data_IF_085631649242
#
_entry.id   IF_085631649242
#
_cell.length_a   1.000
_cell.length_b   1.000
_cell.length_c   1.000
_cell.angle_alpha   90.00
_cell.angle_beta   90.00
_cell.angle_gamma   90.00
#
_symmetry.space_group_name_H-M   'P 1'
#
loop_
_entity.id
_entity.type
_entity.pdbx_description
1 polymer ?
#
# COMPACT_ATOMS: atom_id res chain seq x y z
N UNK A 1 72.10 36.16 -8.77
CA UNK A 1 72.11 36.83 -7.40
C UNK A 1 71.36 35.92 -6.35
N UNK A 2 71.74 34.88 -5.41
CA UNK A 2 72.81 34.65 -4.35
C UNK A 2 72.06 35.75 -3.37
N UNK A 3 71.93 35.42 -1.94
CA UNK A 3 72.09 34.59 -0.84
C UNK A 3 71.32 34.41 0.10
N UNK A 4 71.13 33.85 1.01
CA UNK A 4 72.23 32.17 1.57
C UNK A 4 70.78 31.28 2.57
N UNK A 5 70.71 30.66 2.84
CA UNK A 5 71.12 29.27 3.38
C UNK A 5 72.22 29.04 4.79
N UNK A 6 71.93 27.76 5.21
CA UNK A 6 72.33 27.31 6.71
C UNK A 6 71.35 27.28 7.95
N UNK A 7 70.69 26.80 8.52
CA UNK A 7 71.33 26.50 9.78
C UNK A 7 71.80 25.19 10.17
N UNK A 8 72.92 24.65 10.89
CA UNK A 8 72.86 23.67 11.20
C UNK A 8 73.25 23.05 12.75
N UNK A 9 72.81 22.18 13.27
CA UNK A 9 73.48 21.81 14.99
C UNK A 9 73.78 20.04 14.71
N UNK A 10 75.15 19.49 15.18
CA UNK A 10 75.70 18.35 15.43
C UNK A 10 76.25 17.81 15.78
N UNK A 11 76.29 17.28 17.23
CA UNK A 11 77.00 16.82 18.43
C UNK A 11 76.02 16.30 19.03
N UNK A 12 76.42 14.81 20.11
CA UNK A 12 77.10 14.54 20.42
C UNK A 12 76.47 12.80 20.55
N UNK A 13 77.19 11.77 20.82
CA UNK A 13 78.48 11.71 21.61
C UNK A 13 78.58 9.94 20.89
N UNK A 14 79.63 9.14 20.88
CA UNK A 14 80.29 7.87 20.69
C UNK A 14 80.22 6.96 21.96
N UNK A 15 79.73 6.17 21.79
CA UNK A 15 81.03 4.68 22.35
C UNK A 15 80.25 3.19 22.53
N UNK A 16 80.70 2.08 22.05
CA UNK A 16 80.32 0.98 22.18
C UNK A 16 80.99 0.67 23.75
N UNK A 17 80.01 -0.47 24.25
CA UNK A 17 80.99 -1.57 25.48
C UNK A 17 80.03 -2.90 25.80
N UNK A 18 80.59 -4.08 25.64
CA UNK A 18 80.22 -5.38 26.02
C UNK A 18 78.50 -5.75 26.02
N UNK A 19 78.34 -7.28 25.56
CA UNK A 19 77.67 -7.74 25.43
C UNK A 19 77.88 -8.69 26.69
N UNK A 20 76.26 -9.02 27.18
CA UNK A 20 75.86 -10.35 27.67
C UNK A 20 74.44 -11.14 28.17
N UNK A 21 74.06 -11.70 27.85
CA UNK A 21 73.09 -12.80 27.61
C UNK A 21 71.33 -12.29 27.98
N UNK A 22 70.57 -12.51 27.49
CA UNK A 22 68.98 -11.65 28.05
C UNK A 22 67.82 -12.22 28.14
N UNK A 23 67.79 -13.44 27.32
CA UNK A 23 65.84 -13.96 27.01
C UNK A 23 65.21 -13.46 26.19
N UNK A 24 64.42 -14.30 25.98
CA UNK A 24 63.74 -15.01 24.46
C UNK A 24 63.28 -14.04 23.59
N UNK A 25 63.03 -14.38 22.19
CA UNK A 25 62.23 -13.68 21.08
C UNK A 25 61.11 -14.03 21.19
N UNK A 26 60.09 -13.16 20.75
CA UNK A 26 58.83 -13.61 20.48
C UNK A 26 58.36 -13.46 19.09
N UNK A 27 57.83 -15.38 18.84
CA UNK A 27 57.62 -15.41 17.77
C UNK A 27 56.94 -14.38 16.70
N UNK A 28 57.39 -14.72 15.64
CA UNK A 28 56.61 -14.15 14.40
C UNK A 28 54.88 -14.80 14.65
N UNK A 29 53.73 -13.88 14.14
CA UNK A 29 52.71 -14.56 13.09
C UNK A 29 52.97 -13.25 12.37
N UNK A 30 53.31 -13.91 10.87
CA UNK A 30 52.70 -13.48 10.31
C UNK A 30 51.28 -13.03 9.91
N UNK A 31 51.12 -11.47 9.18
CA UNK A 31 49.24 -11.27 8.79
C UNK A 31 49.12 -11.63 7.28
N UNK A 32 48.30 -13.18 7.23
CA UNK A 32 48.00 -13.49 5.88
C UNK A 32 47.08 -12.46 5.02
N UNK A 33 47.26 -11.61 4.69
CA UNK A 33 46.18 -10.73 3.98
C UNK A 33 44.77 -11.39 3.41
N UNK A 34 44.04 -11.85 3.87
CA UNK A 34 42.89 -12.60 3.33
C UNK A 34 41.98 -11.71 2.48
N UNK A 35 42.47 -10.96 1.77
CA UNK A 35 41.40 -10.53 0.64
C UNK A 35 40.26 -11.05 0.44
N UNK A 36 39.14 -10.77 1.51
CA UNK A 36 37.87 -11.29 1.36
C UNK A 36 37.46 -10.43 0.16
N UNK A 37 37.39 -11.37 -0.97
CA UNK A 37 36.35 -11.05 -2.35
C UNK A 37 35.09 -11.15 -1.61
N UNK A 38 34.71 -9.86 -1.28
CA UNK A 38 33.01 -9.30 -1.38
C UNK A 38 32.30 -9.83 -2.55
N UNK A 39 31.60 -10.80 -2.45
CA UNK A 39 30.64 -11.40 -3.59
C UNK A 39 30.17 -9.86 -4.50
N UNK A 40 30.56 -10.12 -5.68
CA UNK A 40 29.74 -8.61 -6.91
C UNK A 40 28.20 -9.13 -6.59
N UNK A 41 27.59 -8.00 -5.61
CA UNK A 41 26.12 -8.35 -5.95
C UNK A 41 25.39 -8.34 -6.91
N UNK A 42 25.03 -9.68 -6.59
CA UNK A 42 24.02 -10.03 -7.93
C UNK A 42 22.97 -8.89 -8.32
N UNK A 43 22.92 -7.99 -9.27
CA UNK A 43 21.42 -7.08 -9.34
C UNK A 43 20.55 -7.87 -8.91
N UNK A 44 19.83 -7.44 -8.28
CA UNK A 44 18.45 -7.53 -7.17
C UNK A 44 17.31 -8.36 -8.47
N UNK A 45 16.91 -9.69 -8.62
CA UNK A 45 16.39 -10.38 -9.58
C UNK A 45 14.92 -9.29 -9.63
N UNK A 46 14.62 -8.89 -10.75
CA UNK A 46 13.49 -8.50 -10.71
C UNK A 46 11.77 -9.02 -10.75
N UNK A 47 11.84 -8.31 -9.26
CA UNK A 47 10.07 -9.09 -8.54
C UNK A 47 8.94 -9.10 -9.80
N UNK A 48 8.21 -10.70 -9.93
CA UNK A 48 8.01 -11.36 -10.88
C UNK A 48 6.58 -11.61 -9.75
N UNK A 49 5.38 -10.82 -10.43
CA UNK A 49 4.04 -10.82 -9.92
C UNK A 49 3.80 -12.04 -9.94
N UNK A 50 2.58 -12.48 -9.18
CA UNK A 50 1.69 -13.48 -9.44
C UNK A 50 1.42 -13.92 -10.98
N UNK A 51 0.57 -12.53 -11.19
CA UNK A 51 -0.19 -13.20 -12.71
C UNK A 51 1.08 -13.32 -13.55
N UNK A 52 2.66 -13.49 -12.85
CA UNK A 52 3.53 -13.44 -14.26
C UNK A 52 4.04 -15.14 -14.16
N UNK A 53 3.39 -15.41 -12.88
CA UNK A 53 3.64 -16.93 -12.69
C UNK A 53 2.95 -17.84 -13.60
N UNK A 54 2.55 -17.44 -14.83
CA UNK A 54 1.65 -18.43 -15.53
C UNK A 54 1.99 -20.26 -15.81
N UNK A 55 3.14 -20.89 -15.41
CA UNK A 55 3.28 -21.54 -15.18
C UNK A 55 2.51 -22.55 -14.12
N UNK A 56 2.73 -21.64 -12.94
CA UNK A 56 2.13 -22.19 -11.71
C UNK A 56 0.44 -22.27 -11.73
N UNK A 57 0.08 -21.20 -12.26
CA UNK A 57 -1.88 -20.91 -11.74
C UNK A 57 -3.00 -21.62 -13.39
N UNK A 58 -2.16 -21.37 -14.68
CA UNK A 58 -2.85 -21.89 -15.97
C UNK A 58 -2.92 -23.66 -15.60
N UNK A 59 -2.38 -24.64 -15.41
CA UNK A 59 -2.76 -25.79 -15.02
C UNK A 59 -4.11 -26.11 -14.23
N UNK A 60 -3.87 -24.92 -13.66
CA UNK A 60 -5.16 -25.39 -12.25
C UNK A 60 -6.55 -24.13 -13.31
N UNK A 61 -6.35 -23.27 -14.41
CA UNK A 61 -7.29 -23.15 -14.55
C UNK A 61 -7.85 -23.84 -16.07
N UNK A 62 -6.68 -24.77 -16.78
CA UNK A 62 -7.58 -25.55 -17.76
C UNK A 62 -8.82 -26.47 -17.34
N UNK A 63 -9.95 -26.38 -18.54
CA UNK A 63 -10.94 -27.14 -18.35
C UNK A 63 -12.25 -26.92 -17.56
N UNK A 64 -11.87 -25.40 -16.67
CA UNK A 64 -12.67 -24.80 -15.89
C UNK A 64 -13.66 -23.48 -16.05
N UNK A 65 -14.83 -23.25 -15.65
CA UNK A 65 -15.40 -21.87 -16.06
C UNK A 65 -14.96 -20.97 -15.17
N UNK A 66 -14.32 -19.66 -15.69
CA UNK A 66 -13.59 -18.80 -14.84
C UNK A 66 -14.61 -17.62 -14.63
N UNK A 67 -14.49 -17.05 -13.75
CA UNK A 67 -14.85 -15.69 -13.41
C UNK A 67 -13.53 -15.31 -13.02
N UNK A 68 -13.53 -13.74 -13.48
CA UNK A 68 -12.19 -13.06 -12.36
C UNK A 68 -12.63 -11.77 -12.45
N UNK A 69 -12.36 -11.23 -11.02
CA UNK A 69 -11.96 -10.44 -10.09
C UNK A 69 -11.07 -9.67 -10.86
N UNK A 70 -11.28 -8.13 -11.30
CA UNK A 70 -10.24 -7.34 -11.72
C UNK A 70 -10.60 -6.02 -12.03
N UNK A 71 -9.67 -5.61 -12.10
CA UNK A 71 -9.68 -3.44 -12.86
C UNK A 71 -8.38 -3.50 -13.63
N UNK A 72 -7.77 -1.96 -14.25
CA UNK A 72 -7.35 -1.83 -14.84
C UNK A 72 -5.68 -2.36 -14.41
N UNK A 73 -5.13 -2.70 -13.50
CA UNK A 73 -4.14 -3.20 -12.74
C UNK A 73 -3.81 -4.82 -12.92
N UNK A 74 -4.90 -5.19 -13.55
CA UNK A 74 -5.34 -6.91 -13.49
C UNK A 74 -4.19 -7.00 -14.86
N UNK A 75 -2.87 -7.24 -15.03
CA UNK A 75 -2.00 -7.37 -15.90
C UNK A 75 -0.77 -8.09 -15.41
N UNK A 76 -0.21 -8.70 -17.03
CA UNK A 76 0.71 -9.69 -17.10
C UNK A 76 2.08 -8.92 -17.56
N UNK A 77 2.96 -8.42 -17.29
CA UNK A 77 4.13 -7.32 -17.84
C UNK A 77 4.77 -8.07 -18.75
N UNK A 78 5.40 -7.79 -19.55
CA UNK A 78 5.80 -8.55 -20.52
C UNK A 78 6.97 -7.48 -21.19
N UNK A 79 8.28 -7.85 -22.15
CA UNK A 79 9.11 -7.02 -22.19
C UNK A 79 8.84 -5.40 -23.26
N UNK A 80 7.55 -5.48 -24.13
CA UNK A 80 6.61 -4.50 -24.51
C UNK A 80 5.87 -3.26 -23.71
N UNK A 81 5.92 -4.03 -22.37
CA UNK A 81 4.79 -3.35 -21.48
C UNK A 81 4.01 -4.47 -20.31
N UNK A 82 2.87 -4.31 -20.78
CA UNK A 82 2.03 -5.17 -20.30
C UNK A 82 0.90 -5.46 -20.75
N UNK A 83 0.13 -6.91 -20.74
CA UNK A 83 -0.94 -7.16 -21.41
C UNK A 83 -1.93 -7.68 -20.49
N UNK A 84 -3.30 -6.64 -20.63
CA UNK A 84 -4.45 -7.46 -19.32
C UNK A 84 -4.40 -9.16 -19.22
N UNK A 85 -4.98 -9.33 -18.30
CA UNK A 85 -4.99 -11.50 -17.72
C UNK A 85 -6.11 -11.32 -18.19
N UNK A 86 -6.97 -10.96 -18.47
CA UNK A 86 -8.22 -11.53 -18.93
C UNK A 86 -7.74 -11.44 -20.29
N UNK A 87 -7.53 -10.50 -21.23
CA UNK A 87 -7.01 -10.47 -22.61
C UNK A 87 -5.91 -11.99 -23.12
N UNK A 88 -5.19 -11.93 -22.42
CA UNK A 88 -4.47 -12.82 -21.76
C UNK A 88 -4.85 -14.56 -21.75
N UNK A 89 -5.67 -14.48 -20.78
CA UNK A 89 -5.99 -15.76 -20.56
C UNK A 89 -7.16 -16.16 -21.67
N UNK A 90 -8.04 -15.63 -22.57
CA UNK A 90 -8.83 -15.74 -23.21
C UNK A 90 -8.03 -16.36 -24.43
N UNK A 91 -6.74 -15.35 -25.09
CA UNK A 91 -5.99 -15.70 -25.90
C UNK A 91 -5.73 -17.19 -25.66
N UNK A 92 -5.09 -17.59 -24.57
CA UNK A 92 -4.60 -19.09 -24.32
C UNK A 92 -5.35 -19.76 -23.67
N UNK A 93 -6.88 -19.55 -24.75
CA UNK A 93 -8.42 -20.82 -24.70
C UNK A 93 -8.85 -20.71 -23.41
N UNK A 94 -8.43 -20.27 -22.17
CA UNK A 94 -9.17 -20.02 -21.15
C UNK A 94 -10.63 -20.06 -21.11
N UNK A 95 -11.41 -21.19 -20.54
CA UNK A 95 -13.11 -20.49 -20.25
C UNK A 95 -13.44 -19.70 -19.59
N UNK A 96 -12.87 -17.96 -19.78
CA UNK A 96 -13.84 -17.17 -18.70
C UNK A 96 -15.22 -16.60 -19.32
N UNK A 97 -16.18 -16.90 -18.03
CA UNK A 97 -17.47 -16.79 -18.55
C UNK A 97 -18.20 -15.34 -17.89
N UNK A 98 -17.36 -14.53 -17.44
CA UNK A 98 -17.59 -13.02 -16.88
C UNK A 98 -16.76 -12.48 -15.54
N UNK A 99 -16.58 -11.62 -15.69
CA UNK A 99 -15.57 -10.58 -15.33
C UNK A 99 -16.63 -9.60 -13.98
N UNK A 100 -15.80 -9.80 -12.82
CA UNK A 100 -16.38 -8.92 -11.74
C UNK A 100 -15.64 -7.78 -11.44
N UNK A 101 -16.03 -6.48 -11.88
CA UNK A 101 -14.91 -5.14 -11.14
C UNK A 101 -15.26 -4.36 -10.22
N UNK A 102 -14.75 -4.05 -9.45
CA UNK A 102 -15.03 -3.36 -8.15
C UNK A 102 -15.22 -1.52 -8.50
N UNK A 103 -14.69 -0.62 -7.51
CA UNK A 103 -14.91 0.62 -7.71
C UNK A 103 -13.34 0.78 -9.36
N UNK A 104 -13.71 1.62 -9.74
CA UNK A 104 -13.15 2.62 -10.78
C UNK A 104 -13.44 1.87 -12.05
N UNK A 105 -14.12 0.67 -11.71
CA UNK A 105 -14.02 -0.74 -12.65
C UNK A 105 -13.14 -1.28 -13.91
N UNK A 106 -13.66 -1.93 -14.81
CA UNK A 106 -12.94 -2.88 -15.52
C UNK A 106 -11.28 -2.30 -15.83
N UNK A 107 -12.08 -1.27 -16.41
CA UNK A 107 -10.74 -0.72 -17.48
C UNK A 107 -10.55 0.69 -16.66
N UNK A 108 -10.76 0.86 -15.69
CA UNK A 108 -9.96 2.32 -14.94
C UNK A 108 -10.86 3.72 -15.43
N UNK A 109 -11.84 3.79 -16.08
CA UNK A 109 -12.54 4.41 -16.43
C UNK A 109 -13.70 5.34 -15.66
N UNK A 110 -14.08 4.99 -14.41
CA UNK A 110 -15.12 5.47 -13.25
C UNK A 110 -13.95 6.22 -12.32
N UNK A 111 -14.91 7.23 -12.11
CA UNK A 111 -14.77 8.33 -11.35
C UNK A 111 -14.70 7.30 -9.54
N UNK A 112 -13.98 8.24 -8.54
CA UNK A 112 -13.70 7.47 -6.97
C UNK A 112 -15.51 8.03 -6.42
N UNK A 113 -15.89 6.62 -6.20
CA UNK A 113 -17.66 6.46 -5.10
C UNK A 113 -18.40 6.35 -6.47
N UNK A 114 -18.24 6.45 -7.49
CA UNK A 114 -19.28 6.70 -9.20
C UNK A 114 -19.96 5.17 -8.93
N UNK A 115 -21.00 4.75 -9.51
CA UNK A 115 -22.28 3.65 -9.50
C UNK A 115 -21.68 3.44 -10.76
N UNK A 116 -20.09 2.64 -10.42
CA UNK A 116 -20.21 1.29 -12.13
C UNK A 116 -21.39 0.44 -12.42
N UNK A 117 -21.84 0.32 -13.27
CA UNK A 117 -22.78 -0.33 -13.46
C UNK A 117 -22.41 -1.92 -13.83
N UNK A 118 -23.32 -2.63 -14.43
CA UNK A 118 -23.52 -3.77 -15.06
C UNK A 118 -23.44 -3.99 -16.51
N UNK A 119 -22.52 -4.47 -17.34
CA UNK A 119 -22.43 -3.90 -19.18
C UNK A 119 -21.24 -5.53 -19.74
N UNK A 120 -21.09 -5.18 -20.69
CA UNK A 120 -20.05 -6.10 -21.53
C UNK A 120 -19.00 -5.33 -21.73
N UNK A 121 -18.06 -6.05 -21.61
CA UNK A 121 -16.35 -5.50 -22.23
C UNK A 121 -16.62 -5.12 -23.78
N UNK A 122 -15.95 -4.13 -24.17
CA UNK A 122 -16.15 -4.35 -25.92
C UNK A 122 -15.18 -4.82 -27.02
N UNK A 123 -14.15 -5.04 -26.21
CA UNK A 123 -12.65 -5.68 -26.87
C UNK A 123 -12.96 -6.86 -26.34
N UNK A 124 -13.34 -7.79 -25.49
CA UNK A 124 -13.88 -8.94 -25.17
C UNK A 124 -14.89 -10.05 -25.76
N UNK A 125 -16.28 -9.06 -25.39
CA UNK A 125 -17.98 -9.41 -25.37
C UNK A 125 -17.74 -10.44 -24.32
N UNK A 126 -17.12 -9.79 -22.79
CA UNK A 126 -17.36 -10.48 -21.67
C UNK A 126 -18.37 -9.47 -21.33
N UNK A 127 -18.94 -10.48 -20.21
CA UNK A 127 -20.00 -9.36 -18.91
C UNK A 127 -19.04 -9.52 -17.97
N UNK A 128 -19.36 -7.69 -17.92
CA UNK A 128 -19.26 -7.35 -17.18
C UNK A 128 -20.31 -7.13 -15.40
N UNK A 129 -19.69 -7.60 -14.39
CA UNK A 129 -20.78 -8.01 -13.72
C UNK A 129 -20.09 -6.23 -12.41
N UNK A 130 -20.70 -5.92 -11.60
CA UNK A 130 -20.27 -4.43 -10.79
C UNK A 130 -20.00 -5.16 -9.56
N UNK A 131 -19.20 -4.79 -8.85
CA UNK A 131 -19.00 -5.41 -7.20
C UNK A 131 -19.23 -3.65 -6.57
N UNK A 132 -19.38 -2.49 -6.99
CA UNK A 132 -19.96 -1.54 -6.41
C UNK A 132 -21.12 -1.03 -6.26
N UNK A 133 -21.10 0.01 -5.39
CA UNK A 133 -22.55 0.74 -4.87
C UNK A 133 -23.19 -0.14 -4.38
N UNK A 134 -24.68 -0.68 -4.78
CA UNK A 134 -26.01 -1.09 -4.07
C UNK A 134 -25.40 -3.00 -3.94
N UNK A 135 -24.18 -3.19 -4.74
CA UNK A 135 -24.16 -4.60 -4.99
C UNK A 135 -22.28 -5.53 -5.11
N UNK A 136 -21.76 -5.26 -3.30
CA UNK A 136 -20.75 -5.18 -3.58
C UNK A 136 -20.27 -6.60 -3.86
N UNK A 137 -21.06 -8.02 -3.32
CA UNK A 137 -20.70 -9.11 -3.05
C UNK A 137 -21.66 -10.12 -4.42
N UNK A 138 -20.62 -11.27 -5.05
CA UNK A 138 -21.27 -11.76 -6.08
C UNK A 138 -22.58 -12.38 -5.33
N UNK A 139 -23.09 -12.77 -6.17
CA UNK A 139 -24.84 -13.35 -5.96
C UNK A 139 -24.29 -14.50 -6.61
N UNK A 140 -25.15 -15.65 -5.51
CA UNK A 140 -25.37 -16.78 -5.99
C UNK A 140 -25.66 -17.16 -7.58
N UNK A 141 -26.69 -16.59 -8.25
CA UNK A 141 -26.74 -16.54 -9.17
C UNK A 141 -25.86 -16.04 -9.98
N UNK A 142 -24.67 -15.57 -10.13
CA UNK A 142 -24.17 -14.73 -10.84
C UNK A 142 -22.63 -15.68 -10.62
N UNK A 143 -22.48 -16.92 -9.00
CA UNK A 143 -21.73 -17.53 -9.25
C UNK A 143 -21.98 -19.17 -9.85
N UNK A 144 -23.28 -19.40 -9.99
CA UNK A 144 -23.66 -20.08 -10.71
C UNK A 144 -23.29 -20.34 -11.75
N UNK A 145 -22.81 -21.77 -11.95
CA UNK A 145 -22.48 -22.50 -13.59
C UNK A 145 -20.88 -21.98 -13.49
N UNK A 146 -19.77 -21.46 -12.52
CA UNK A 146 -18.64 -21.07 -12.12
C UNK A 146 -18.24 -22.22 -11.46
N UNK A 147 -17.06 -22.56 -12.09
CA UNK A 147 -15.61 -23.83 -11.75
C UNK A 147 -14.59 -23.61 -10.71
N UNK A 148 -14.62 -22.21 -10.76
CA UNK A 148 -13.39 -21.07 -9.79
C UNK A 148 -13.44 -19.51 -10.16
N UNK A 149 -13.33 -18.75 -9.13
CA UNK A 149 -13.37 -17.84 -9.38
C UNK A 149 -11.17 -17.18 -8.95
N UNK A 150 -10.99 -16.21 -10.19
CA UNK A 150 -9.71 -15.81 -9.91
C UNK A 150 -9.49 -14.33 -9.93
N UNK A 151 -9.23 -14.09 -8.75
CA UNK A 151 -8.69 -12.95 -8.26
C UNK A 151 -7.50 -12.34 -8.31
N UNK A 152 -7.28 -11.19 -8.93
CA UNK A 152 -6.20 -10.71 -9.39
C UNK A 152 -6.18 -8.80 -9.60
N UNK A 153 -5.68 -8.47 -8.11
CA UNK A 153 -6.17 -6.53 -8.33
C UNK A 153 -4.53 -5.85 -7.71
N UNK A 154 -4.47 -5.03 -7.95
CA UNK A 154 -3.17 -4.07 -7.30
C UNK A 154 -4.00 -3.20 -5.86
N UNK A 155 -3.51 -3.81 -4.86
CA UNK A 155 -3.61 -2.93 -3.22
C UNK A 155 -2.40 -2.07 -3.16
N UNK A 156 -2.72 -1.10 -2.50
CA UNK A 156 -1.93 -0.12 -2.17
C UNK A 156 -1.41 -0.03 -0.15
N UNK A 157 -2.44 -0.99 0.83
CA UNK A 157 -1.81 -1.34 1.91
C UNK A 157 -2.50 -0.46 3.26
N UNK A 158 -3.77 -0.10 2.41
CA UNK A 158 -4.34 1.28 2.91
C UNK A 158 -5.88 0.15 3.50
N UNK A 159 -6.15 -0.20 5.07
CA UNK A 159 -7.34 -0.47 5.11
C UNK A 159 -8.87 0.59 4.05
N UNK A 160 -8.88 1.52 4.07
CA UNK A 160 -9.95 2.02 3.43
C UNK A 160 -9.66 2.28 2.19
N UNK A 161 -8.80 1.17 1.16
CA UNK A 161 -8.84 1.31 0.18
C UNK A 161 -9.50 -0.44 0.04
N UNK A 162 -10.79 -0.21 -1.17
CA UNK A 162 -11.47 -1.20 -0.72
C UNK A 162 -11.47 -2.26 -1.39
N UNK A 163 -10.14 -2.81 -2.02
CA UNK A 163 -10.00 -4.07 -2.64
C UNK A 163 -9.97 -4.95 -1.51
N UNK A 164 -9.29 -4.98 -0.56
CA UNK A 164 -9.27 -5.96 0.56
C UNK A 164 -10.79 -6.51 1.33
N UNK A 165 -11.41 -5.35 1.36
CA UNK A 165 -12.83 -5.70 1.55
C UNK A 165 -14.06 -6.61 0.28
N UNK A 166 -13.48 -5.72 -0.89
CA UNK A 166 -14.00 -6.71 -2.21
C UNK A 166 -13.51 -8.34 -2.05
N UNK A 167 -12.61 -8.12 -1.63
CA UNK A 167 -12.29 -9.87 -1.73
C UNK A 167 -12.71 -10.41 -0.51
N UNK A 168 -12.58 -9.93 0.89
CA UNK A 168 -13.56 -10.77 1.87
C UNK A 168 -15.04 -11.23 1.13
N UNK A 169 -15.95 -9.90 0.12
CA UNK A 169 -17.25 -10.58 0.41
C UNK A 169 -17.10 -11.31 -1.01
N UNK A 170 -16.29 -11.23 -1.61
CA UNK A 170 -16.13 -12.45 -2.90
C UNK A 170 -15.88 -13.88 -2.32
N UNK A 171 -14.49 -14.13 -1.49
CA UNK A 171 -14.52 -14.92 -0.84
C UNK A 171 -15.60 -15.88 0.23
N UNK A 172 -16.34 -14.51 0.51
CA UNK A 172 -17.38 -15.22 1.69
C UNK A 172 -18.94 -16.08 0.61
N UNK A 173 -18.72 -14.66 -0.81
CA UNK A 173 -19.75 -15.86 -1.98
C UNK A 173 -19.00 -16.81 -2.19
N UNK A 174 -17.95 -17.09 -2.29
CA UNK A 174 -17.79 -18.58 -2.40
C UNK A 174 -17.36 -19.90 -1.62
N UNK A 175 -17.42 -18.92 -0.70
CA UNK A 175 -17.83 -20.12 0.35
C UNK A 175 -18.82 -20.62 0.54
N UNK A 176 -19.81 -19.46 0.28
CA UNK A 176 -21.68 -19.87 0.22
C UNK A 176 -21.95 -20.68 -0.93
N UNK A 177 -21.02 -20.58 -2.21
CA UNK A 177 -21.54 -21.23 -3.16
C UNK A 177 -20.57 -23.04 -3.39
N UNK A 178 -19.81 -22.89 -2.29
CA UNK A 178 -18.63 -23.85 -2.74
C UNK A 178 -17.89 -24.13 -3.76
N UNK A 179 -17.53 -22.44 -4.43
CA UNK A 179 -16.63 -22.39 -5.58
C UNK A 179 -15.34 -22.05 -4.75
N UNK A 180 -14.50 -22.99 -5.22
CA UNK A 180 -12.92 -22.21 -5.08
C UNK A 180 -12.15 -20.61 -5.68
N UNK A 181 -11.74 -19.93 -4.73
CA UNK A 181 -10.82 -18.38 -4.96
C UNK A 181 -9.46 -18.90 -5.43
N UNK A 182 -8.98 -18.87 -6.37
CA UNK A 182 -7.24 -18.16 -6.40
C UNK A 182 -6.92 -16.75 -6.44
N UNK A 183 -6.15 -16.34 -5.77
CA UNK A 183 -5.52 -15.08 -5.31
C UNK A 183 -4.24 -15.29 -6.33
N UNK A 184 -4.28 -14.54 -7.23
CA UNK A 184 -2.67 -13.52 -7.42
C UNK A 184 -2.29 -12.52 -6.92
N UNK A 185 -1.15 -12.85 -6.17
CA UNK A 185 -0.91 -12.01 -5.12
C UNK A 185 0.12 -11.06 -5.64
N UNK A 186 0.27 -9.26 -5.02
CA UNK A 186 0.51 -8.30 -6.01
C UNK A 186 1.06 -7.58 -4.23
N UNK A 187 2.66 -7.45 -4.89
CA UNK A 187 3.46 -6.97 -3.78
C UNK A 187 2.37 -5.30 -3.05
N UNK A 188 2.59 -5.00 -1.72
CA UNK A 188 2.10 -4.31 -1.00
C UNK A 188 3.11 -2.56 -1.54
N UNK A 189 2.81 -1.59 -1.59
CA UNK A 189 3.71 -0.55 -1.86
C UNK A 189 4.43 0.50 -0.44
N UNK A 190 3.36 -0.41 0.47
CA UNK A 190 3.15 0.26 2.02
C UNK A 190 3.43 -1.31 3.18
N UNK A 191 3.75 -1.76 2.30
CA UNK A 191 4.31 -3.26 3.23
C UNK A 191 4.99 -3.27 4.86
N UNK A 192 6.31 -2.54 4.35
CA UNK A 192 7.36 -2.18 4.98
C UNK A 192 7.19 -1.79 6.62
N UNK A 193 5.63 -1.35 6.95
CA UNK A 193 5.18 -1.39 8.20
C UNK A 193 3.42 -1.50 8.73
N UNK A 194 3.28 -1.14 10.19
CA UNK A 194 2.18 -1.19 10.27
C UNK A 194 1.70 0.15 10.99
N UNK A 195 0.59 0.54 11.21
CA UNK A 195 0.03 1.62 12.35
C UNK A 195 -1.25 2.24 11.89
N UNK A 196 -1.59 3.24 12.57
CA UNK A 196 -2.61 3.96 12.55
C UNK A 196 -3.81 3.34 13.33
N UNK A 197 -4.97 4.00 13.59
CA UNK A 197 -5.90 3.89 14.12
C UNK A 197 -6.66 2.48 13.98
N UNK A 198 -6.86 1.18 14.79
CA UNK A 198 -7.07 -0.32 14.41
C UNK A 198 -8.81 -0.04 14.19
N UNK A 199 -9.37 -0.79 13.63
CA UNK A 199 -11.02 -0.46 13.21
C UNK A 199 -11.52 -1.30 14.59
N UNK A 200 -12.80 -0.67 14.89
CA UNK A 200 -13.30 -0.78 16.44
C UNK A 200 -14.91 -1.93 15.59
N UNK A 201 -15.10 -3.16 16.17
CA UNK A 201 -16.40 -3.40 15.30
C UNK A 201 -17.61 -2.84 15.18
N UNK A 202 -17.67 -1.88 15.99
CA UNK A 202 -18.94 -1.41 16.14
C UNK A 202 -18.93 -0.07 15.06
N UNK A 203 -17.87 0.20 14.00
CA UNK A 203 -17.57 0.99 13.31
C UNK A 203 -17.29 0.59 11.63
N UNK A 204 -16.83 -1.25 11.66
CA UNK A 204 -16.90 -2.05 10.51
C UNK A 204 -17.64 -1.58 9.67
N UNK A 205 -17.23 -1.10 8.12
CA UNK A 205 -18.00 -0.68 7.15
C UNK A 205 -17.42 -1.33 5.90
N UNK A 206 -17.60 -0.74 4.29
CA UNK A 206 -16.80 -0.95 3.18
C UNK A 206 -15.46 -0.85 3.12
N UNK A 207 -15.20 0.52 4.09
CA UNK A 207 -13.62 0.78 4.45
C UNK A 207 -12.69 0.70 5.34
N UNK A 208 -13.17 -0.75 5.74
CA UNK A 208 -12.48 -1.62 6.81
C UNK A 208 -13.32 -2.94 7.34
N UNK A 209 -14.09 -3.58 6.72
CA UNK A 209 -14.87 -4.75 7.36
C UNK A 209 -13.77 -6.13 8.38
N UNK A 210 -12.35 -5.41 9.02
CA UNK A 210 -12.07 -6.24 9.85
C UNK A 210 -11.65 -5.27 10.59
N UNK A 211 -11.24 -6.32 11.82
CA UNK A 211 -10.79 -5.24 13.19
C UNK A 211 -9.19 -5.18 12.84
N UNK A 212 -8.80 -4.70 11.71
CA UNK A 212 -7.25 -4.21 11.50
C UNK A 212 -6.95 -3.18 11.33
N UNK A 213 -5.10 -2.70 11.71
CA UNK A 213 -4.91 -1.43 11.36
C UNK A 213 -5.43 -0.88 10.22
N UNK A 214 -4.72 0.87 10.42
CA UNK A 214 -4.84 1.72 9.15
C UNK A 214 -4.06 1.11 7.70
N UNK A 215 -2.82 1.15 8.11
CA UNK A 215 -1.98 0.70 7.70
C UNK A 215 -1.32 -0.93 8.29
N UNK A 216 -1.52 -2.18 7.37
CA UNK A 216 -1.72 -3.89 7.69
C UNK A 216 -0.52 -4.31 7.27
N UNK A 217 0.58 -3.75 6.63
CA UNK A 217 1.56 -4.38 6.71
C UNK A 217 1.88 -6.08 6.13
N UNK A 218 0.82 -6.22 4.86
CA UNK A 218 0.61 -7.48 4.23
C UNK A 218 0.11 -7.25 3.01
N UNK A 219 0.99 -8.63 1.96
CA UNK A 219 0.37 -8.71 0.69
C UNK A 219 -1.56 -8.60 0.25
N UNK A 220 -2.51 -8.87 -0.50
CA UNK A 220 -3.52 -9.23 -0.83
C UNK A 220 -3.69 -10.52 -0.60
N UNK A 221 -3.01 -11.56 -0.90
CA UNK A 221 -2.57 -12.67 -1.01
C UNK A 221 -2.59 -13.07 0.68
N UNK A 222 -1.87 -12.79 1.33
CA UNK A 222 -1.17 -12.69 3.16
C UNK A 222 -2.64 -12.01 3.61
N UNK A 223 -3.93 -11.29 3.24
CA UNK A 223 -4.78 -11.06 3.85
C UNK A 223 -5.37 -11.73 3.96
N UNK A 224 -5.71 -12.08 2.51
CA UNK A 224 -6.79 -13.36 2.68
C UNK A 224 -6.65 -14.72 3.51
N UNK A 225 -5.28 -15.21 3.17
CA UNK A 225 -5.10 -16.66 3.99
C UNK A 225 -5.41 -16.27 5.61
N UNK A 226 -4.87 -15.08 5.94
CA UNK A 226 -5.08 -14.32 7.33
C UNK A 226 -6.89 -14.59 7.72
N UNK A 227 -7.57 -13.63 6.64
CA UNK A 227 -9.10 -13.55 7.13
C UNK A 227 -9.73 -14.87 6.91
N UNK A 228 -9.61 -15.96 6.19
CA UNK A 228 -9.82 -17.26 5.71
C UNK A 228 -9.57 -17.80 6.90
N UNK A 229 -7.80 -17.84 7.41
CA UNK A 229 -7.66 -19.05 8.79
C UNK A 229 -8.48 -18.54 9.78
N UNK A 230 -8.51 -17.38 10.35
CA UNK A 230 -8.67 -16.45 11.54
C UNK A 230 -10.39 -17.00 11.42
N UNK A 231 -10.93 -17.46 10.51
CA UNK A 231 -12.27 -17.75 10.55
C UNK A 231 -13.15 -16.08 10.36
N UNK A 232 -12.72 -15.18 10.46
CA UNK A 232 -12.78 -13.49 9.68
C UNK A 232 -14.23 -13.61 8.74
N UNK A 233 -14.45 -14.36 7.92
CA UNK A 233 -15.39 -14.59 7.02
C UNK A 233 -16.97 -14.46 7.68
N UNK A 234 -17.86 -14.09 7.04
CA UNK A 234 -19.17 -13.96 7.45
C UNK A 234 -19.66 -15.38 7.70
N UNK A 235 -19.85 -15.61 9.23
CA UNK A 235 -20.25 -16.85 9.80
C UNK A 235 -19.40 -17.98 10.07
N UNK A 236 -17.84 -17.78 10.11
CA UNK A 236 -16.96 -18.00 10.57
C UNK A 236 -16.67 -19.01 9.17
N UNK A 237 -17.08 -19.37 8.45
CA UNK A 237 -17.06 -20.13 7.13
C UNK A 237 -15.41 -19.97 6.70
N UNK A 238 -14.93 -20.84 5.86
CA UNK A 238 -13.58 -20.49 5.35
C UNK A 238 -13.57 -20.71 3.60
N UNK A 239 -13.29 -20.00 2.88
CA UNK A 239 -13.52 -20.52 1.15
C UNK A 239 -12.14 -21.97 0.96
N UNK A 240 -12.36 -22.05 0.02
CA UNK A 240 -11.51 -23.42 -0.70
C UNK A 240 -10.31 -22.46 -1.53
N UNK A 241 -9.30 -21.73 -0.52
CA UNK A 241 -8.38 -20.62 -1.31
C UNK A 241 -7.05 -21.22 -0.80
N UNK A 242 -6.77 -20.59 -2.45
CA UNK A 242 -5.40 -20.75 -3.15
C UNK A 242 -4.44 -19.26 -3.19
N UNK A 243 -3.43 -19.05 -2.71
CA UNK A 243 -2.57 -17.72 -3.10
C UNK A 243 -1.88 -18.55 -3.66
N UNK A 244 -1.01 -18.33 -4.99
CA UNK A 244 -0.27 -17.85 -5.83
C UNK A 244 1.18 -16.47 -5.72
N UNK A 245 1.59 -17.65 -4.80
CA UNK A 245 2.58 -16.40 -4.06
C UNK A 245 3.80 -15.21 -5.15
N UNK A 246 3.84 -14.18 -4.64
CA UNK A 246 5.33 -13.21 -5.75
C UNK A 246 6.23 -14.83 -5.52
N UNK A 247 7.48 -13.74 -6.36
CA UNK A 247 8.73 -13.91 -6.57
C UNK A 247 9.45 -13.05 -6.80
N UNK A 248 10.78 -13.17 -6.07
CA UNK A 248 11.68 -12.24 -5.65
C UNK A 248 11.46 -10.73 -5.51
N UNK A 249 10.22 -10.76 -4.00
CA UNK A 249 9.87 -9.69 -3.62
C UNK A 249 9.80 -10.08 -1.80
N UNK A 250 10.58 -9.31 -1.10
CA UNK A 250 10.18 -9.02 0.33
C UNK A 250 9.80 -7.60 0.60
N UNK A 251 9.60 -7.87 2.37
CA UNK A 251 8.02 -6.79 2.67
C UNK A 251 9.35 -5.13 2.47
N UNK A 252 9.86 -5.46 2.79
CA UNK A 252 10.89 -4.30 2.46
C UNK A 252 11.28 -3.30 1.52
N UNK A 253 11.02 -4.20 0.24
CA UNK A 253 11.50 -3.85 -1.08
C UNK A 253 10.52 -2.87 -1.73
N UNK A 254 11.35 -1.74 -2.62
CA UNK A 254 10.31 -0.50 -2.89
C UNK A 254 9.59 -0.99 -4.40
N UNK A 255 8.47 -1.14 -4.63
CA UNK A 255 7.87 -1.28 -5.56
C UNK A 255 6.77 -0.16 -5.82
N UNK A 256 7.56 0.20 -7.64
CA UNK A 256 6.59 1.63 -8.45
C UNK A 256 5.62 0.70 -8.90
N UNK A 257 4.50 1.78 -8.88
CA UNK A 257 3.23 1.25 -9.55
C UNK A 257 3.35 1.62 -10.81
N UNK A 258 3.32 0.51 -12.18
CA UNK A 258 3.45 1.12 -13.57
C UNK A 258 2.16 2.03 -13.81
N UNK A 259 1.20 1.10 -13.00
CA UNK A 259 -0.45 1.46 -13.60
C UNK A 259 -1.04 2.44 -12.06
N UNK A 260 -1.78 3.51 -12.21
CA UNK A 260 -2.21 4.19 -11.47
C UNK A 260 -3.39 3.24 -11.11
N UNK A 261 -3.03 3.01 -9.69
CA UNK A 261 -4.51 1.93 -9.08
C UNK A 261 -5.91 2.48 -9.03
N UNK A 262 -5.81 4.02 -8.79
CA UNK A 262 -7.08 4.78 -8.39
C UNK A 262 -6.41 5.81 -9.79
N UNK A 263 -7.33 6.74 -9.58
CA UNK A 263 -7.41 8.03 -10.36
C UNK A 263 -6.90 9.46 -10.00
N UNK A 264 -6.91 8.69 -8.52
CA UNK A 264 -6.55 9.70 -7.84
C UNK A 264 -5.47 9.06 -6.68
N UNK A 265 -4.07 8.12 -6.82
CA UNK A 265 -2.82 7.74 -6.69
C UNK A 265 -2.50 7.98 -8.07
N UNK A 266 -1.41 8.93 -8.10
CA UNK A 266 -1.09 9.19 -9.05
C UNK A 266 0.30 9.06 -9.58
N UNK A 267 1.37 8.59 -8.10
CA UNK A 267 2.34 7.88 -8.16
C UNK A 267 2.45 7.53 -6.95
N UNK A 268 3.76 7.36 -6.75
CA UNK A 268 4.22 6.62 -5.18
C UNK A 268 4.16 7.95 -3.85
N UNK A 269 4.48 9.24 -4.49
CA UNK A 269 4.64 10.07 -3.50
C UNK A 269 3.01 10.07 -3.10
N UNK A 270 1.86 9.72 -3.83
CA UNK A 270 0.34 9.87 -3.73
C UNK A 270 0.18 8.77 -2.69
N UNK A 271 0.72 7.28 -2.68
CA UNK A 271 0.47 6.31 -2.21
C UNK A 271 0.97 6.36 -0.84
N UNK A 272 2.29 6.50 -0.99
CA UNK A 272 3.09 7.01 0.51
C UNK A 272 2.82 7.66 1.30
N UNK A 273 1.73 8.66 0.78
CA UNK A 273 0.81 9.82 1.53
C UNK A 273 -0.20 9.49 2.14
N UNK A 274 -1.15 8.44 1.35
CA UNK A 274 -2.31 8.04 1.77
C UNK A 274 -2.56 7.40 2.62
N UNK A 275 -2.10 6.93 3.50
CA UNK A 275 -2.05 6.17 5.06
C UNK A 275 -2.50 7.58 5.62
N UNK A 276 -1.97 8.43 5.46
CA UNK A 276 -2.14 9.72 6.85
C UNK A 276 -2.93 11.09 5.60
N UNK A 277 -2.90 11.13 4.63
CA UNK A 277 -3.84 12.35 3.92
C UNK A 277 -5.30 11.69 3.50
N UNK A 278 -5.34 10.30 3.50
CA UNK A 278 -6.58 9.61 2.69
C UNK A 278 -7.82 9.99 4.54
N UNK A 279 -7.21 10.04 5.54
CA UNK A 279 -7.98 11.09 6.84
C UNK A 279 -8.77 12.09 6.78
N UNK A 280 -8.00 13.00 5.70
CA UNK A 280 -8.84 14.07 5.05
C UNK A 280 -10.16 13.59 4.47
N UNK A 281 -10.36 12.53 4.04
CA UNK A 281 -11.82 12.27 3.71
C UNK A 281 -12.90 12.02 4.48
N UNK A 282 -12.79 12.37 5.14
CA UNK A 282 -13.30 12.64 6.89
C UNK A 282 -13.39 14.16 7.44
N UNK A 283 -13.04 15.11 6.48
CA UNK A 283 -13.11 16.33 6.73
C UNK A 283 -13.59 17.55 5.83
N UNK A 284 -13.58 18.07 5.76
CA UNK A 284 -14.14 19.45 5.26
C UNK A 284 -12.90 19.72 3.88
N UNK A 285 -11.73 19.55 4.38
CA UNK A 285 -10.27 19.73 3.73
C UNK A 285 -10.30 19.42 2.42
N UNK A 286 -9.88 19.77 1.55
CA UNK A 286 -9.09 19.10 0.16
C UNK A 286 -7.68 18.52 0.23
N UNK A 287 -8.16 17.22 0.31
CA UNK A 287 -6.56 16.44 0.03
C UNK A 287 -5.79 16.21 -1.66
N UNK A 288 -5.68 17.48 -1.87
CA UNK A 288 -5.19 17.78 -3.55
C UNK A 288 -6.00 17.38 -4.54
N UNK A 289 -7.32 16.97 -4.26
CA UNK A 289 -8.52 16.46 -5.12
C UNK A 289 -8.60 17.72 -6.15
N UNK A 290 -8.78 17.67 -7.52
CA UNK A 290 -9.25 18.31 -8.30
C UNK A 290 -7.81 18.95 -8.66
N UNK A 291 -6.83 18.37 -8.37
CA UNK A 291 -5.23 19.24 -9.13
C UNK A 291 -4.93 18.14 -9.71
N UNK A 292 -3.64 17.70 -10.04
CA UNK A 292 -2.67 17.08 -10.71
C UNK A 292 -1.77 16.37 -9.24
N UNK A 293 -2.00 16.80 -8.33
CA UNK A 293 -1.37 16.88 -6.85
C UNK A 293 -2.13 16.04 -6.00
N UNK A 294 -3.17 14.70 -5.85
CA UNK A 294 -3.94 14.28 -5.77
C UNK A 294 -3.70 13.62 -4.14
N UNK A 295 -3.71 13.44 -3.09
CA UNK A 295 -3.00 12.63 -2.01
C UNK A 295 -1.58 13.36 -2.38
N UNK A 296 -0.88 14.45 -2.31
CA UNK A 296 0.28 15.29 -2.67
C UNK A 296 0.28 16.48 -1.64
N UNK A 297 -0.79 16.76 -1.12
CA UNK A 297 -1.15 17.96 -0.16
C UNK A 297 -2.52 18.53 0.55
N UNK A 298 -2.82 19.19 1.45
CA UNK A 298 -4.12 19.56 1.70
C UNK A 298 -4.23 20.79 1.97
N UNK A 299 -5.64 21.26 1.84
CA UNK A 299 -5.86 23.00 1.87
C UNK A 299 -7.18 22.98 2.03
N UNK A 300 -7.78 24.34 2.47
CA UNK A 300 -9.06 24.69 2.54
C UNK A 300 -9.40 26.26 2.48
N UNK A 301 -10.76 26.88 2.19
CA UNK A 301 -10.38 28.61 2.33
C UNK A 301 -10.56 28.60 3.64
N UNK A 302 -10.97 27.57 4.83
CA UNK A 302 -10.87 28.32 6.28
C UNK A 302 -9.65 27.72 7.33
N UNK A 303 -8.51 27.67 6.53
CA UNK A 303 -7.37 26.78 7.59
C UNK A 303 -6.60 29.07 7.32
N UNK A 304 -6.34 29.23 8.85
CA UNK A 304 -5.47 30.35 8.75
C UNK A 304 -4.25 30.90 7.82
N UNK A 305 -4.20 32.08 7.24
CA UNK A 305 -3.56 32.25 5.54
C UNK A 305 -2.14 32.75 6.62
N UNK A 306 -2.19 33.23 7.67
CA UNK A 306 -0.60 33.34 8.62
C UNK A 306 0.10 32.50 9.00
N UNK A 307 -0.28 31.08 8.44
CA UNK A 307 0.09 29.61 8.97
C UNK A 307 0.63 29.25 6.99
N UNK A 308 0.21 30.24 6.36
CA UNK A 308 0.11 28.92 5.04
C UNK A 308 1.07 29.63 4.08
N UNK A 309 2.16 29.41 3.61
CA UNK A 309 2.43 30.31 2.37
C UNK A 309 2.17 29.56 0.99
N UNK A 310 1.38 28.73 1.30
CA UNK A 310 1.15 27.89 -0.27
C UNK A 310 0.35 28.03 -0.21
N UNK A 311 -0.96 28.07 -1.10
CA UNK A 311 -2.20 28.12 -1.77
C UNK A 311 -2.43 27.43 -3.31
N UNK A 312 -3.55 26.56 -3.58
CA UNK A 312 -4.21 26.26 -4.57
C UNK A 312 -5.85 26.39 -4.66
N UNK A 313 -6.12 26.32 -6.05
CA UNK A 313 -7.60 26.32 -6.34
C UNK A 313 -8.18 25.16 -6.84
N UNK A 314 -8.65 23.86 -6.39
CA UNK A 314 -9.34 22.93 -6.26
C UNK A 314 -10.63 23.16 -8.17
N UNK A 315 -10.41 21.99 -9.00
CA UNK A 315 -11.10 22.46 -10.47
C UNK A 315 -11.64 21.13 -10.85
N UNK A 316 -12.57 20.76 -11.56
CA UNK A 316 -13.42 19.36 -11.87
C UNK A 316 -12.15 18.70 -12.70
N UNK A 317 -11.45 17.55 -12.21
CA UNK A 317 -10.04 16.75 -13.53
C UNK A 317 -10.66 15.42 -13.48
N UNK A 318 -10.23 14.59 -13.67
CA UNK A 318 -9.93 12.81 -14.14
C UNK A 318 -9.87 12.39 -12.34
N UNK A 319 -10.32 11.96 -12.16
CA UNK A 319 -10.60 11.20 -10.83
C UNK A 319 -11.66 11.80 -9.42
N UNK A 320 -11.64 13.37 -10.00
CA UNK A 320 -12.60 14.36 -9.20
C UNK A 320 -13.16 15.60 -9.70
N UNK A 321 -14.80 15.01 -10.38
CA UNK A 321 -15.62 15.61 -10.56
C UNK A 321 -16.27 16.44 -10.13
N UNK A 322 -15.80 16.65 -8.63
CA UNK A 322 -16.62 17.35 -7.84
C UNK A 322 -15.54 17.48 -6.67
N UNK A 323 -14.62 18.29 -6.66
CA UNK A 323 -13.59 18.24 -5.30
C UNK A 323 -14.12 18.78 -4.33
N UNK A 324 -13.91 18.71 -2.95
CA UNK A 324 -13.83 19.55 -2.08
C UNK A 324 -13.69 20.53 -2.33
N UNK A 325 -14.13 22.24 -1.52
CA UNK A 325 -13.73 23.43 -1.51
C UNK A 325 -13.33 24.22 -3.39
N UNK A 326 -14.04 23.31 -4.35
CA UNK A 326 -13.92 23.66 -5.59
C UNK A 326 -14.37 25.41 -6.11
N UNK A 327 -13.33 26.15 -6.86
CA UNK A 327 -13.29 27.16 -6.93
C UNK A 327 -12.63 27.95 -5.92
N UNK A 328 -12.25 27.21 -4.99
CA UNK A 328 -12.41 28.53 -4.07
C UNK A 328 -10.44 28.29 -3.73
N UNK A 329 -9.86 29.81 -3.35
CA UNK A 329 -8.55 29.47 -2.94
C UNK A 329 -8.57 28.84 -1.15
N UNK A 330 -8.14 27.60 -1.38
CA UNK A 330 -7.48 26.69 -0.27
C UNK A 330 -5.84 27.37 -0.06
N UNK A 331 -5.84 27.14 1.07
CA UNK A 331 -4.12 27.26 1.86
C UNK A 331 -3.57 26.28 2.87
N UNK A 332 -2.62 25.92 2.70
CA UNK A 332 -2.16 24.64 3.59
C UNK A 332 -0.51 24.38 3.24
N UNK A 333 -0.31 22.74 2.65
CA UNK A 333 0.64 22.45 2.47
C UNK A 333 1.26 21.47 1.10
N UNK A 334 1.68 22.31 0.42
CA UNK A 334 2.25 21.10 -0.63
C UNK A 334 3.16 19.94 0.00
N UNK A 335 2.92 18.85 -0.67
CA UNK A 335 3.96 17.68 -0.38
C UNK A 335 4.20 16.87 -1.39
N UNK A 336 4.09 17.46 -2.55
CA UNK A 336 4.60 16.52 -3.72
C UNK A 336 6.41 16.56 -3.86
N UNK A 337 6.83 16.79 -3.05
CA UNK A 337 8.27 16.07 -2.79
C UNK A 337 8.91 15.51 -1.54
N UNK A 338 7.92 15.25 -0.55
CA UNK A 338 7.70 13.92 0.35
C UNK A 338 8.32 12.92 -0.17
N UNK A 339 9.74 12.52 0.54
CA UNK A 339 10.19 11.28 0.13
C UNK A 339 9.25 9.84 0.82
N UNK A 340 9.84 8.76 0.74
CA UNK A 340 9.17 7.06 0.97
C UNK A 340 8.64 7.33 2.53
N UNK A 341 7.76 7.19 3.15
CA UNK A 341 7.22 7.57 4.40
C UNK A 341 6.80 5.82 4.90
N UNK A 342 8.29 5.74 6.33
CA UNK A 342 8.32 4.84 6.87
C UNK A 342 7.10 4.15 7.99
N UNK A 343 6.48 5.24 8.55
CA UNK A 343 5.41 5.44 9.31
C UNK A 343 4.39 6.70 8.75
N UNK A 344 2.91 5.92 9.18
CA UNK A 344 1.74 6.56 9.47
C UNK A 344 1.85 7.83 10.41
N UNK A 345 1.11 9.04 10.25
CA UNK A 345 1.62 9.84 10.87
C UNK A 345 0.08 10.79 10.78
N UNK A 346 0.10 11.60 12.34
CA UNK A 346 -1.08 12.63 12.07
C UNK A 346 -0.64 14.02 11.91
N UNK A 347 0.66 14.19 11.96
CA UNK A 347 1.22 16.09 11.98
C UNK A 347 0.32 16.36 11.13
N UNK A 348 -0.15 16.34 9.67
CA UNK A 348 -0.67 17.19 9.07
C UNK A 348 -2.27 17.33 9.09
N UNK A 349 -3.34 16.35 9.85
CA UNK A 349 -4.35 16.71 10.24
C UNK A 349 -4.64 17.28 11.74
N UNK A 350 -3.47 17.22 12.38
CA UNK A 350 -3.38 17.95 13.86
C UNK A 350 -2.94 19.37 13.04
N UNK A 351 -2.09 19.42 12.36
CA UNK A 351 -1.83 20.96 11.88
C UNK A 351 -2.90 21.97 11.32
N UNK A 352 -3.60 20.95 10.39
CA UNK A 352 -4.54 21.71 10.02
C UNK A 352 -5.77 22.00 10.59
N UNK A 353 -5.81 21.11 11.78
CA UNK A 353 -7.24 21.46 12.69
C UNK A 353 -7.12 22.42 13.75
N UNK A 354 -5.70 22.44 14.34
CA UNK A 354 -5.40 23.46 15.22
C UNK A 354 -5.18 25.15 14.53
N UNK A 355 -4.51 24.99 12.74
CA UNK A 355 -4.59 25.81 12.15
C UNK A 355 -5.79 26.21 11.34
N UNK A 356 -7.06 25.54 11.95
CA UNK A 356 -9.03 26.15 11.03
C UNK A 356 -9.29 27.26 11.84
N UNK A 357 -9.42 27.96 11.21
CA UNK A 357 -9.89 29.10 11.44
C UNK A 357 -11.34 28.75 11.78
N UNK A 358 -12.18 28.13 11.59
CA UNK A 358 -13.91 27.93 12.12
C UNK A 358 -13.71 25.91 12.12
N UNK A 359 -13.25 25.37 13.53
CA UNK A 359 -13.18 24.02 13.72
C UNK A 359 -14.69 23.29 13.68
N UNK A 360 -15.76 24.16 13.81
CA UNK A 360 -17.12 23.60 13.98
C UNK A 360 -17.01 23.31 12.17
N UNK A 361 -15.93 23.57 11.23
CA UNK A 361 -16.33 23.65 9.84
C UNK A 361 -15.43 22.27 9.45
N UNK A 362 -14.56 21.41 10.33
CA UNK A 362 -13.48 20.92 10.16
C UNK A 362 -13.61 19.44 9.80
N UNK A 363 -14.13 18.67 10.66
CA UNK A 363 -14.90 17.06 10.65
C UNK A 363 -16.56 16.78 9.78
N UNK A 364 -16.15 15.84 9.13
CA UNK A 364 -17.85 15.19 8.88
C UNK A 364 -17.14 13.89 9.84
N UNK A 365 -18.24 14.44 10.68
CA UNK A 365 -18.30 12.76 12.17
C UNK A 365 -18.37 11.56 11.63
N UNK A 366 -19.39 11.82 11.04
CA UNK A 366 -19.63 10.11 10.11
C UNK A 366 -18.45 9.80 9.43
N UNK A 367 -18.29 10.45 8.01
CA UNK A 367 -16.99 10.18 7.28
C UNK A 367 -15.78 9.87 7.81
N UNK A 368 -15.09 10.50 9.13
CA UNK A 368 -13.99 10.09 10.02
C UNK A 368 -14.29 9.23 10.49
N UNK A 369 -15.11 9.17 11.12
CA UNK A 369 -15.38 7.51 11.84
C UNK A 369 -15.19 6.48 10.99
N UNK A 370 -15.48 6.14 10.13
CA UNK A 370 -15.56 5.57 8.86
C UNK A 370 -14.31 5.06 8.15
N UNK A 371 -13.56 6.80 8.01
CA UNK A 371 -11.80 6.26 8.05
C UNK A 371 -10.98 5.59 8.45
N UNK A 372 -11.09 6.44 10.08
CA UNK A 372 -10.39 6.40 10.91
C UNK A 372 -10.87 4.68 11.59
N UNK A 373 -11.68 4.44 11.50
CA UNK A 373 -12.44 3.39 12.32
C UNK A 373 -12.54 2.97 13.53
N UNK A 374 -12.61 4.43 14.15
CA UNK A 374 -13.03 4.43 16.15
C UNK A 374 -13.39 6.29 15.96
N UNK A 375 -14.38 6.06 17.16
CA UNK A 375 -14.76 7.61 17.26
C UNK A 375 -13.91 8.11 18.23
N UNK A 376 -13.07 7.75 18.67
CA UNK A 376 -11.81 7.93 19.36
C UNK A 376 -10.98 9.05 18.79
N UNK A 377 -10.04 9.01 17.75
CA UNK A 377 -9.29 9.96 17.15
C UNK A 377 -9.86 11.25 16.83
N UNK A 378 -11.16 11.56 16.74
CA UNK A 378 -11.60 12.90 16.29
C UNK A 378 -11.64 14.06 17.38
N UNK A 379 -12.33 12.49 19.00
CA UNK A 379 -12.42 13.42 20.16
C UNK A 379 -11.34 13.95 20.30
N UNK A 380 -9.49 12.82 20.64
CA UNK A 380 -8.52 13.14 20.42
C UNK A 380 -7.32 14.14 20.25
N UNK A 381 -8.07 14.86 19.14
CA UNK A 381 -7.61 15.63 17.65
C UNK A 381 -8.22 17.22 18.35
N UNK A 382 -9.66 16.71 18.98
CA UNK A 382 -10.52 17.93 19.07
C UNK A 382 -9.97 18.95 20.76
N UNK A 383 -9.70 17.66 21.77
CA UNK A 383 -9.19 17.61 23.05
C UNK A 383 -7.60 18.11 23.18
N UNK A 384 -7.08 17.76 21.33
CA UNK A 384 -5.72 18.75 22.00
C UNK A 384 -4.48 18.02 22.04
N UNK A 385 -4.76 16.66 21.87
CA UNK A 385 -3.85 15.92 22.39
C UNK A 385 -2.34 15.43 21.15
N UNK A 386 -1.27 15.32 21.78
CA UNK A 386 -0.22 15.09 20.73
C UNK A 386 -0.18 14.08 19.93
N UNK A 387 0.38 13.74 18.38
CA UNK A 387 0.53 12.80 18.02
C UNK A 387 1.00 11.52 18.69
N UNK A 388 2.49 11.77 19.57
CA UNK A 388 2.50 10.59 20.49
C UNK A 388 1.28 9.82 21.39
N UNK A 389 1.05 10.76 21.97
CA UNK A 389 -0.03 10.48 23.47
C UNK A 389 -1.54 9.95 22.21
N UNK A 390 -1.43 10.18 21.08
CA UNK A 390 -2.70 9.56 20.30
C UNK A 390 -1.97 8.03 19.87
N UNK A 391 -1.13 7.63 19.22
CA UNK A 391 -0.52 6.86 18.97
C UNK A 391 -0.02 5.99 19.57
N UNK A 392 -0.33 6.07 21.13
CA UNK A 392 -0.23 4.82 22.33
C UNK A 392 -1.51 4.44 22.41
N UNK A 393 -2.89 4.95 22.15
CA UNK A 393 -4.11 4.58 22.55
C UNK A 393 -4.77 3.41 21.39
N UNK A 394 -3.79 3.20 20.85
CA UNK A 394 -4.02 2.08 19.88
C UNK A 394 -2.72 1.26 19.93
N UNK A 395 -1.43 1.31 20.55
CA UNK A 395 -0.50 0.26 20.46
C UNK A 395 -0.33 -0.83 20.72
N UNK A 396 -1.45 -0.85 21.68
CA UNK A 396 -1.48 -2.56 22.17
C UNK A 396 -2.79 -3.25 21.16
N UNK A 397 -3.13 -2.76 19.89
CA UNK A 397 -3.89 -3.19 19.21
C UNK A 397 -2.83 -3.42 17.61
N UNK A 398 -1.74 -2.73 17.57
CA UNK A 398 -0.77 -2.87 16.65
C UNK A 398 0.05 -4.52 17.07
N UNK A 399 0.20 -4.33 18.46
CA UNK A 399 0.63 -5.19 19.01
C UNK A 399 0.17 -6.81 18.93
N UNK A 400 -1.43 -6.50 18.91
CA UNK A 400 -2.21 -7.93 18.52
C UNK A 400 -2.11 -8.22 17.73
N UNK A 401 -1.97 -7.45 16.67
CA UNK A 401 -2.39 -7.70 15.21
C UNK A 401 -1.00 -8.31 14.31
N UNK A 402 -0.13 -7.85 15.02
CA UNK A 402 1.06 -7.97 14.77
C UNK A 402 2.10 -9.63 14.89
N UNK A 403 1.22 -10.04 16.34
CA UNK A 403 1.09 -11.47 16.34
C UNK A 403 0.26 -12.77 15.77
N UNK A 404 -0.59 -11.86 14.97
CA UNK A 404 -1.39 -12.86 14.12
C UNK A 404 -0.95 -12.82 12.98
N UNK A 405 -0.81 -11.31 12.49
CA UNK A 405 -0.35 -11.42 10.83
C UNK A 405 0.90 -12.39 10.65
N UNK A 406 1.83 -12.56 11.59
CA UNK A 406 3.10 -13.44 11.76
C UNK A 406 2.75 -14.82 11.38
N UNK A 407 1.57 -15.55 11.64
CA UNK A 407 1.76 -16.53 10.84
C UNK A 407 1.16 -16.60 9.58
N UNK A 408 0.84 -15.47 8.99
CA UNK A 408 0.42 -15.33 8.02
C UNK A 408 0.80 -14.47 6.66
N UNK A 409 2.50 -14.35 7.26
CA UNK A 409 3.52 -13.74 6.09
C UNK A 409 3.81 -15.51 5.31
N UNK A 410 4.04 -14.84 3.73
CA UNK A 410 4.73 -15.82 3.00
C UNK A 410 5.88 -15.20 2.61
N UNK A 411 6.14 -13.63 2.68
CA UNK A 411 7.46 -12.95 2.63
C UNK A 411 8.37 -12.56 3.69
N UNK A 412 9.46 -12.34 3.71
CA UNK A 412 10.38 -11.70 4.74
C UNK A 412 10.01 -10.54 4.78
#
# INVERSE_FOLDING_TARGET
>A
MLFLSNFKSTVLLSFLICASCGNPSKNTTAKTEHTVEIPAETPPEKIKVAANRTEIYLPLLRGKKIAVVANQTSVIFNEKGYTHLVDSLLHLQMDIKKVFAPEHGFRGKADAGENVKDGTDTQTGLPIKSLHGKHRKPTQAQLKDIDLVLFDIQDVGVRFYTYIATLQLVMEACAEAGVPVIILDRPNPNAHYIGGPTMEAENTNFLGMTTIPLVYGMTIGEYGEMINEEGWLANGKKANLKVIPLENWSREMEYHLVIRPSPNLPNDTAITLYPSLGLFEGTNINAGRGTEFQFQRYGASFLDTTKYDFSYVPKPNFGSKYPKEEGKTCYGLDLSKTPRMNQFTLKWILEAYKNCTDKSKFFLTDGFTKHAGTTKLQKQIEEGLSEAAIKLTWQSDLEKFDKIRKQYLIYD
#
